data_IF_913117537734
#
_entry.id   IF_913117537734
#
_cell.length_a   1.000
_cell.length_b   1.000
_cell.length_c   1.000
_cell.angle_alpha   90.00
_cell.angle_beta   90.00
_cell.angle_gamma   90.00
#
_symmetry.space_group_name_H-M   'P 1'
#
loop_
_entity.id
_entity.type
_entity.pdbx_description
1 polymer ?
#
# COMPACT_ATOMS: atom_id res chain seq x y z
N UNK A 1 -1.49 -5.20 -29.77
CA UNK A 1 -1.34 -4.35 -28.66
C UNK A 1 -1.82 -5.24 -27.27
N UNK A 2 -0.69 -6.13 -26.93
CA UNK A 2 -0.52 -6.92 -25.53
C UNK A 2 0.68 -7.74 -25.61
N UNK A 3 1.57 -6.67 -25.48
CA UNK A 3 3.14 -7.68 -25.07
C UNK A 3 3.35 -7.65 -23.77
N UNK A 4 2.68 -7.36 -22.87
CA UNK A 4 2.74 -7.57 -21.48
C UNK A 4 2.74 -9.17 -21.31
N UNK A 5 3.97 -9.90 -20.76
CA UNK A 5 4.39 -11.29 -20.57
C UNK A 5 3.65 -11.58 -19.17
N UNK A 6 3.47 -12.73 -18.74
CA UNK A 6 2.93 -13.37 -17.08
C UNK A 6 3.47 -12.69 -15.94
N UNK A 7 5.35 -12.38 -16.34
CA UNK A 7 5.42 -11.84 -15.03
C UNK A 7 5.42 -10.40 -15.00
N UNK A 8 5.24 -9.65 -15.97
CA UNK A 8 4.78 -8.16 -15.75
C UNK A 8 3.62 -7.94 -15.49
N UNK A 9 2.31 -8.94 -15.64
CA UNK A 9 1.45 -9.00 -14.55
C UNK A 9 1.39 -9.52 -13.24
N UNK A 10 2.28 -10.07 -12.75
CA UNK A 10 2.81 -10.52 -11.41
C UNK A 10 3.31 -9.73 -10.83
N UNK A 11 4.48 -8.98 -11.39
CA UNK A 11 5.47 -8.11 -10.93
C UNK A 11 4.61 -6.73 -10.77
N UNK A 12 3.26 -5.95 -11.84
CA UNK A 12 2.37 -5.51 -11.49
C UNK A 12 1.28 -5.78 -9.79
N UNK A 13 1.11 -7.20 -9.99
CA UNK A 13 0.28 -7.51 -8.88
C UNK A 13 0.71 -7.47 -7.36
N UNK A 14 2.70 -7.57 -7.31
CA UNK A 14 3.13 -7.50 -6.60
C UNK A 14 3.37 -5.87 -5.88
N UNK A 15 3.23 -5.35 -7.36
CA UNK A 15 3.43 -3.55 -6.68
C UNK A 15 1.82 -2.95 -6.12
N UNK A 16 1.19 -3.31 -6.83
CA UNK A 16 -0.09 -3.58 -5.95
C UNK A 16 -0.47 -3.63 -4.91
N UNK A 17 -0.57 -4.74 -4.48
CA UNK A 17 -0.70 -5.53 -3.46
C UNK A 17 0.52 -4.87 -1.83
N UNK A 18 1.33 -4.72 -2.38
CA UNK A 18 2.52 -4.08 -1.46
C UNK A 18 2.18 -2.32 -1.53
N UNK A 19 1.78 -1.56 -2.63
CA UNK A 19 1.69 -0.20 -2.35
C UNK A 19 -0.10 0.04 -1.40
N UNK A 20 -0.79 -1.16 -1.66
CA UNK A 20 -2.09 -0.74 -0.81
C UNK A 20 -2.25 -0.89 0.64
N UNK A 21 -1.06 -1.89 1.08
CA UNK A 21 -0.44 -1.54 2.56
C UNK A 21 -0.23 -0.56 2.72
N UNK A 22 1.08 0.08 2.60
CA UNK A 22 1.36 1.53 2.60
C UNK A 22 0.72 2.23 2.39
N UNK A 23 -0.12 2.61 1.55
CA UNK A 23 -1.16 3.86 1.43
C UNK A 23 -2.28 3.71 2.72
N UNK A 24 -2.66 2.80 2.42
CA UNK A 24 -3.58 2.52 3.71
C UNK A 24 -3.37 2.62 5.07
N UNK A 25 -1.75 2.07 5.76
CA UNK A 25 -1.76 2.49 6.85
C UNK A 25 -1.20 3.60 6.90
N UNK A 26 -0.57 5.10 5.88
CA UNK A 26 -0.59 6.20 6.24
C UNK A 26 -1.55 6.61 6.29
N UNK A 27 -3.07 7.06 5.21
CA UNK A 27 -4.17 7.52 5.92
C UNK A 27 -4.76 6.48 7.30
N UNK A 28 -4.75 5.79 7.81
CA UNK A 28 -4.81 5.62 8.93
C UNK A 28 -4.09 5.94 10.29
N UNK A 29 -2.69 6.07 10.25
CA UNK A 29 -1.87 7.25 10.93
C UNK A 29 -1.98 8.19 10.56
N UNK A 30 -2.63 9.49 9.45
CA UNK A 30 -2.16 10.47 9.66
C UNK A 30 -3.71 10.78 9.94
N UNK A 31 -4.48 10.36 10.38
CA UNK A 31 -5.83 10.86 10.85
C UNK A 31 -6.20 12.31 11.03
N UNK A 32 -7.40 13.30 11.29
CA UNK A 32 -7.19 14.28 11.68
C UNK A 32 -7.55 14.31 12.93
N UNK A 33 -7.91 13.20 13.71
CA UNK A 33 -7.51 13.26 15.23
C UNK A 33 -6.61 13.84 15.77
N UNK A 34 -6.76 14.56 16.86
CA UNK A 34 -5.48 15.06 17.67
C UNK A 34 -4.95 14.26 18.59
N UNK A 35 -4.15 13.19 17.90
CA UNK A 35 -3.48 12.06 18.47
C UNK A 35 -2.55 11.51 18.21
N UNK A 36 -1.61 11.23 18.64
CA UNK A 36 -0.10 10.55 18.14
C UNK A 36 -1.03 9.16 17.68
N UNK A 37 -0.55 9.12 16.01
CA UNK A 37 -0.53 7.58 15.58
C UNK A 37 -0.39 6.38 15.96
N UNK A 38 -1.46 5.55 16.40
CA UNK A 38 -1.31 4.16 16.46
C UNK A 38 -0.38 3.25 16.56
N UNK A 39 0.05 2.31 17.61
CA UNK A 39 1.42 2.04 17.56
C UNK A 39 1.47 0.72 16.42
N UNK A 40 0.03 0.10 16.45
CA UNK A 40 -0.09 -0.60 15.71
C UNK A 40 -0.05 -0.10 14.04
N UNK A 41 0.51 0.82 13.66
CA UNK A 41 0.37 1.46 11.93
C UNK A 41 2.09 1.80 12.12
N UNK A 42 2.67 2.00 13.11
CA UNK A 42 4.14 2.69 12.86
C UNK A 42 5.00 1.27 13.49
N UNK A 43 4.84 -0.33 13.40
CA UNK A 43 5.94 -1.41 13.07
C UNK A 43 5.90 -1.94 11.66
#
# INVERSE_FOLDING_TARGET
MSGQTLNDRLTAARHALAGQGLARIVCKATTEEIIGPKKKHLD
#
